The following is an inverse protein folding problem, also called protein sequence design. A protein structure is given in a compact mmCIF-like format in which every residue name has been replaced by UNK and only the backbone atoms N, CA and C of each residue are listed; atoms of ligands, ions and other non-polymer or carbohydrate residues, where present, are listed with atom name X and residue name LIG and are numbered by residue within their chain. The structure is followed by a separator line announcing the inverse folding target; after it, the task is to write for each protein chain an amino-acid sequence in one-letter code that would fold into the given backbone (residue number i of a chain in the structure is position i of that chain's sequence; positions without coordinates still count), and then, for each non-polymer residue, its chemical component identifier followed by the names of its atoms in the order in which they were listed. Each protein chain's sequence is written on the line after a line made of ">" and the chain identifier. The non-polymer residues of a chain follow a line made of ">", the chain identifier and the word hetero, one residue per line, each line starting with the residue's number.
data_IF_206971923276
#
_entry.id   IF_206971923276
#
_cell.length_a   1.000
_cell.length_b   1.000
_cell.length_c   1.000
_cell.angle_alpha   90.00
_cell.angle_beta   90.00
_cell.angle_gamma   90.00
#
_symmetry.space_group_name_H-M   'P 1'
#
loop_
_entity.id
_entity.type
_entity.pdbx_description
1 polymer ?
#
# COMPACT_ATOMS: atom_id res chain seq x y z
N UNK A 1 -51.76 38.94 17.20
CA UNK A 1 -51.54 38.45 15.84
C UNK A 1 -50.28 38.09 15.65
N UNK A 2 -49.42 36.70 15.80
CA UNK A 2 -48.56 36.26 15.61
C UNK A 2 -48.69 34.83 15.47
N UNK A 3 -49.29 34.50 14.58
CA UNK A 3 -49.56 32.75 14.20
C UNK A 3 -48.09 32.55 13.52
N UNK A 4 -47.41 31.18 14.61
CA UNK A 4 -46.19 30.74 13.94
C UNK A 4 -46.48 29.14 13.65
N UNK A 5 -46.22 29.43 12.87
CA UNK A 5 -46.55 28.15 11.21
C UNK A 5 -45.65 27.01 11.73
N UNK A 6 -45.69 25.75 12.92
CA UNK A 6 -45.17 25.19 13.26
C UNK A 6 -44.54 24.18 12.04
N UNK A 7 -45.04 23.76 11.21
CA UNK A 7 -44.92 22.75 10.02
C UNK A 7 -43.96 22.79 9.07
N UNK A 8 -43.15 24.08 8.82
CA UNK A 8 -42.11 24.54 7.83
C UNK A 8 -40.90 24.21 8.60
N UNK A 9 -40.64 24.65 9.79
CA UNK A 9 -39.55 23.96 10.54
C UNK A 9 -39.43 23.12 10.66
N UNK A 10 -39.86 21.74 10.71
CA UNK A 10 -39.37 20.15 10.66
C UNK A 10 -39.64 19.90 9.09
N UNK A 11 -39.86 20.15 8.20
CA UNK A 11 -39.49 20.02 6.77
C UNK A 11 -37.80 20.39 6.60
N UNK A 12 -37.53 21.68 7.40
CA UNK A 12 -36.07 21.89 6.48
C UNK A 12 -35.16 21.08 8.29
N UNK A 13 -35.54 20.66 8.91
CA UNK A 13 -35.26 19.47 9.62
C UNK A 13 -34.87 18.30 8.82
N UNK A 14 -35.56 17.85 8.59
CA UNK A 14 -35.85 16.49 7.71
C UNK A 14 -34.94 16.44 6.66
N UNK A 15 -34.78 17.64 5.53
CA UNK A 15 -34.47 17.89 4.66
C UNK A 15 -33.05 17.74 4.77
N UNK A 16 -32.37 18.43 5.96
CA UNK A 16 -31.16 18.94 6.24
C UNK A 16 -30.36 17.33 6.73
N UNK A 17 -31.14 16.66 7.69
CA UNK A 17 -30.85 15.18 7.99
C UNK A 17 -30.75 14.01 7.19
N UNK A 18 -31.61 14.23 5.66
CA UNK A 18 -31.60 13.64 4.69
C UNK A 18 -30.06 13.89 3.48
N UNK A 19 -30.12 14.95 4.01
CA UNK A 19 -28.81 15.58 2.86
C UNK A 19 -27.56 14.39 4.18
N UNK A 20 -27.02 14.44 4.94
CA UNK A 20 -26.36 14.04 5.94
C UNK A 20 -26.20 13.09 5.84
N UNK A 21 -27.26 12.17 5.15
CA UNK A 21 -27.33 10.49 5.48
C UNK A 21 -27.23 10.27 4.33
N UNK A 22 -27.23 10.87 2.70
CA UNK A 22 -26.58 10.41 1.44
C UNK A 22 -25.19 10.55 1.14
N UNK A 23 -24.30 11.69 1.95
CA UNK A 23 -23.03 11.93 2.28
C UNK A 23 -22.22 10.80 3.12
N UNK A 24 -22.43 9.62 3.25
CA UNK A 24 -21.68 9.43 4.73
C UNK A 24 -21.49 7.89 3.85
N UNK A 25 -20.67 7.47 2.82
CA UNK A 25 -20.19 6.52 2.03
C UNK A 25 -18.91 7.30 1.83
N UNK A 26 -18.64 7.98 1.95
CA UNK A 26 -17.00 8.84 1.82
C UNK A 26 -16.17 8.25 3.00
N UNK A 27 -16.25 8.38 4.59
CA UNK A 27 -16.04 8.10 5.69
C UNK A 27 -14.90 6.81 5.60
N UNK A 28 -15.43 5.25 5.05
CA UNK A 28 -14.62 4.06 4.99
C UNK A 28 -13.13 4.85 3.84
N UNK A 29 -14.01 5.01 2.31
CA UNK A 29 -12.63 5.31 1.25
C UNK A 29 -11.84 6.65 1.30
N UNK A 30 -12.23 7.55 1.92
CA UNK A 30 -11.17 8.66 2.47
C UNK A 30 -10.02 8.18 3.18
N UNK A 31 -10.80 7.04 4.30
CA UNK A 31 -9.75 6.63 5.45
C UNK A 31 -8.59 5.71 4.91
N UNK A 32 -8.87 4.60 3.92
CA UNK A 32 -8.33 3.78 2.98
C UNK A 32 -7.17 4.37 2.42
N UNK A 33 -7.49 5.72 1.89
CA UNK A 33 -6.60 6.62 0.54
C UNK A 33 -5.50 7.52 1.90
N UNK A 34 -6.22 7.85 2.76
CA UNK A 34 -5.17 8.62 4.22
C UNK A 34 -4.30 7.53 4.48
N UNK A 35 -4.69 7.02 5.02
CA UNK A 35 -4.44 6.15 6.23
C UNK A 35 -3.57 5.16 5.70
N UNK A 36 -4.11 4.23 4.37
CA UNK A 36 -3.60 3.18 4.02
C UNK A 36 -2.37 3.61 3.14
N UNK A 37 -2.01 4.62 2.20
CA UNK A 37 -1.33 5.02 1.57
C UNK A 37 0.18 5.73 2.83
N UNK A 38 -0.57 6.09 3.80
CA UNK A 38 0.41 6.48 4.86
C UNK A 38 1.00 5.47 5.28
N UNK A 39 0.60 4.50 5.97
CA UNK A 39 0.95 3.12 5.73
C UNK A 39 2.11 2.27 5.29
N UNK A 40 1.58 2.06 4.22
CA UNK A 40 2.45 1.72 2.93
C UNK A 40 3.56 2.28 2.85
N UNK A 41 3.77 3.88 2.79
CA UNK A 41 4.78 4.77 2.70
C UNK A 41 5.60 4.45 3.89
N UNK A 42 5.42 4.54 5.05
CA UNK A 42 5.97 3.99 6.04
C UNK A 42 6.33 2.66 6.36
N UNK A 43 6.34 1.45 5.72
CA UNK A 43 6.68 0.58 5.23
C UNK A 43 7.45 0.38 4.04
N UNK A 44 7.37 1.06 3.27
CA UNK A 44 8.16 1.21 1.94
C UNK A 44 9.56 2.13 2.72
N UNK A 45 9.29 3.06 3.23
CA UNK A 45 10.37 3.96 4.60
C UNK A 45 11.22 2.92 5.18
N UNK A 46 11.19 2.46 5.57
CA UNK A 46 11.80 1.14 6.09
C UNK A 46 12.57 0.33 5.75
N UNK A 47 11.89 -0.16 4.02
CA UNK A 47 12.81 -0.64 3.33
C UNK A 47 14.38 0.04 2.79
N UNK A 48 13.79 1.23 2.75
CA UNK A 48 14.52 2.37 1.59
C UNK A 48 15.83 2.73 2.99
N UNK A 49 15.20 2.88 4.08
CA UNK A 49 16.39 3.07 5.25
C UNK A 49 17.63 2.10 5.44
N UNK A 50 17.27 1.13 5.02
CA UNK A 50 18.40 0.10 4.77
C UNK A 50 19.06 0.05 3.58
N UNK A 51 18.43 0.65 2.79
CA UNK A 51 19.11 0.99 1.17
C UNK A 51 19.11 0.02 0.40
N UNK A 52 17.18 -0.43 0.67
CA UNK A 52 16.53 -0.97 -0.38
C UNK A 52 16.89 -2.64 -0.38
N UNK A 53 16.55 -3.87 -1.46
CA UNK A 53 16.98 -4.96 -1.22
C UNK A 53 17.99 -4.90 -2.38
N UNK A 54 18.60 -3.76 -3.06
CA UNK A 54 19.07 -4.02 -4.03
C UNK A 54 20.82 -3.68 -3.19
N UNK A 55 20.69 -2.63 -2.35
CA UNK A 55 21.99 -1.77 -1.02
C UNK A 55 21.79 -2.91 -0.34
N UNK A 56 21.01 -3.97 0.13
CA UNK A 56 21.23 -5.10 1.11
C UNK A 56 22.49 -6.61 0.12
N UNK A 57 21.51 -6.33 -1.35
CA UNK A 57 22.60 -7.59 -1.58
C UNK A 57 24.10 -7.21 -2.25
N UNK A 58 24.19 -5.64 -2.55
CA UNK A 58 25.57 -5.37 -3.05
C UNK A 58 26.40 -5.26 -1.72
N UNK A 59 26.14 -4.98 -0.65
CA UNK A 59 26.89 -5.18 0.64
C UNK A 59 27.31 -6.24 1.11
N UNK A 60 26.48 -7.54 0.40
CA UNK A 60 27.18 -8.88 0.84
C UNK A 60 28.08 -9.56 -0.15
N UNK A 61 28.90 -9.25 -0.63
CA UNK A 61 29.72 -10.29 -1.05
C UNK A 61 29.64 -11.19 -2.25
N UNK A 62 29.26 -12.55 -0.99
CA UNK A 62 28.49 -13.30 -1.25
C UNK A 62 27.31 -13.73 -2.54
N UNK A 63 26.79 -12.52 -2.34
CA UNK A 63 25.08 -12.01 -2.81
C UNK A 63 25.29 -11.18 -4.28
N UNK A 64 26.20 -10.18 -3.88
CA UNK A 64 26.43 -9.08 -4.76
C UNK A 64 25.86 -9.34 -6.44
N UNK A 65 26.49 -10.40 -6.75
CA UNK A 65 25.94 -11.31 -8.09
C UNK A 65 24.34 -11.55 -8.43
N UNK A 66 23.88 -10.88 -7.36
CA UNK A 66 22.40 -11.32 -7.57
C UNK A 66 21.37 -9.75 -7.41
N UNK A 67 22.17 -8.34 -7.22
CA UNK A 67 21.44 -7.27 -6.79
C UNK A 67 20.55 -6.52 -7.75
N UNK A 68 20.88 -7.25 -8.77
CA UNK A 68 19.96 -6.58 -10.12
C UNK A 68 18.20 -7.05 -9.81
N UNK A 69 18.20 -8.53 -9.06
CA UNK A 69 16.95 -9.29 -8.87
C UNK A 69 16.59 -7.88 -7.49
N UNK A 70 17.33 -7.91 -6.53
CA UNK A 70 16.73 -6.56 -5.65
C UNK A 70 16.19 -5.60 -5.87
N UNK A 71 16.97 -4.73 -6.96
CA UNK A 71 16.69 -3.75 -7.40
C UNK A 71 15.35 -3.66 -8.45
N UNK A 72 15.14 -4.88 -9.41
CA UNK A 72 13.75 -5.20 -9.65
C UNK A 72 12.52 -5.46 -8.68
N UNK A 73 12.98 -6.09 -7.55
CA UNK A 73 12.06 -5.99 -6.40
C UNK A 73 11.74 -4.70 -5.94
N UNK A 74 12.57 -3.89 -5.68
CA UNK A 74 12.45 -2.70 -4.97
C UNK A 74 11.41 -1.46 -6.01
N UNK A 75 12.19 -1.72 -6.98
CA UNK A 75 11.36 -0.40 -7.78
C UNK A 75 9.98 -1.35 -8.42
N UNK A 76 9.47 -2.58 -8.21
CA UNK A 76 8.31 -3.11 -8.47
C UNK A 76 7.39 -2.63 -7.53
N UNK A 77 8.00 -3.31 -5.87
CA UNK A 77 7.43 -2.24 -4.73
C UNK A 77 6.43 -1.04 -4.83
N UNK A 78 7.74 -0.74 -5.33
CA UNK A 78 7.36 1.32 -5.37
C UNK A 78 6.18 1.30 -6.49
N UNK A 79 6.35 0.85 -7.67
CA UNK A 79 5.68 0.65 -8.57
C UNK A 79 3.87 -0.13 -7.74
N UNK A 80 3.65 -0.78 -7.20
CA UNK A 80 2.56 -1.08 -6.30
C UNK A 80 2.05 -0.13 -5.63
N UNK A 81 2.64 1.04 -4.89
CA UNK A 81 2.47 1.81 -3.97
C UNK A 81 1.70 3.05 -5.17
N UNK A 82 2.43 3.18 -6.08
CA UNK A 82 2.47 4.39 -7.00
C UNK A 82 0.67 4.10 -8.02
N UNK A 83 0.80 2.04 -7.84
CA UNK A 83 -0.67 2.61 -8.26
C UNK A 83 -1.89 2.61 -7.74
N UNK A 84 -1.58 2.52 -6.10
CA UNK A 84 -2.75 2.24 -5.11
C UNK A 84 -2.78 4.12 -4.64
N UNK A 85 -1.90 4.72 -4.90
CA UNK A 85 -2.01 6.35 -4.61
C UNK A 85 -2.79 6.69 -6.10
N UNK A 86 -2.33 6.09 -7.19
CA UNK A 86 -3.09 6.63 -8.23
C UNK A 86 -4.68 6.40 -8.79
N UNK A 87 -5.16 5.24 -8.24
CA UNK A 87 -6.12 5.10 -7.79
C UNK A 87 -7.17 5.99 -6.77
N UNK A 88 -6.40 6.52 -5.81
CA UNK A 88 -6.84 7.46 -4.62
C UNK A 88 -6.95 8.79 -5.60
N UNK A 89 -6.04 9.51 -6.10
CA UNK A 89 -5.94 10.60 -6.76
C UNK A 89 -7.33 10.87 -7.79
N UNK A 90 -7.85 9.53 -8.28
CA UNK A 90 -7.79 9.65 -10.34
C UNK A 90 -10.05 9.25 -8.90
N UNK A 91 -9.98 9.26 -8.07
CA UNK A 91 -11.38 9.28 -6.95
C UNK A 91 -11.77 7.81 -6.80
N UNK A 92 -10.90 6.40 -6.99
CA UNK A 92 -11.10 5.32 -7.39
C UNK A 92 -10.69 4.94 -5.72
N UNK A 93 -11.83 4.24 -5.62
CA UNK A 93 -11.61 3.38 -3.94
C UNK A 93 -10.65 2.63 -4.02
N UNK A 94 -9.17 2.05 -3.52
CA UNK A 94 -8.48 0.84 -3.49
C UNK A 94 -9.37 0.06 -2.53
N UNK A 95 -9.10 -1.41 -2.59
CA UNK A 95 -9.73 -1.97 -1.71
C UNK A 95 -9.19 -2.49 -0.62
N UNK A 96 -9.40 -2.70 0.56
CA UNK A 96 -8.81 -3.53 1.50
C UNK A 96 -7.62 -4.23 1.26
N UNK A 97 -8.48 -5.52 0.94
CA UNK A 97 -7.96 -6.20 0.31
C UNK A 97 -6.51 -6.21 -0.64
N UNK A 98 -6.68 -5.44 -1.47
CA UNK A 98 -5.39 -5.04 -1.91
C UNK A 98 -4.40 -4.29 -1.47
N UNK A 99 -4.52 -3.12 0.03
CA UNK A 99 -3.91 -2.89 0.63
C UNK A 99 -3.22 -3.80 1.63
N UNK A 100 -3.94 -4.61 1.85
CA UNK A 100 -3.35 -5.77 2.87
C UNK A 100 -2.12 -6.35 1.64
N UNK A 101 -2.85 -6.83 0.67
CA UNK A 101 -1.73 -7.62 -0.26
C UNK A 101 -0.33 -6.86 -0.87
N UNK A 102 -0.39 -5.68 -0.52
CA UNK A 102 1.10 -4.71 -1.01
C UNK A 102 1.40 -4.51 0.21
N UNK A 103 1.07 -4.68 1.61
CA UNK A 103 1.36 -4.03 2.90
C UNK A 103 2.27 -5.62 3.22
N UNK A 104 1.56 -7.09 2.69
CA UNK A 104 2.09 -8.04 3.12
C UNK A 104 3.33 -8.57 1.96
N UNK A 105 3.52 -7.73 1.09
CA UNK A 105 4.54 -7.84 0.22
C UNK A 105 5.77 -6.97 0.67
N UNK A 106 5.85 -5.85 1.35
CA UNK A 106 6.37 -4.98 2.06
C UNK A 106 6.91 -5.90 3.46
N UNK A 107 5.94 -6.02 3.99
CA UNK A 107 6.68 -7.14 5.45
C UNK A 107 7.15 -7.99 4.66
N UNK A 108 6.97 -9.18 3.98
CA UNK A 108 7.62 -10.20 3.49
C UNK A 108 9.12 -9.40 3.46
N UNK A 109 9.28 -8.38 2.47
CA UNK A 109 10.70 -7.99 2.18
C UNK A 109 11.25 -6.95 3.38
N UNK A 110 10.22 -6.88 4.30
CA UNK A 110 11.42 -6.24 5.87
C UNK A 110 12.13 -7.28 6.36
N UNK A 111 11.06 -8.16 6.32
CA UNK A 111 11.94 -9.60 6.98
C UNK A 111 13.53 -10.39 6.57
N UNK A 112 13.85 -9.93 5.13
CA UNK A 112 15.09 -10.30 4.41
C UNK A 112 15.99 -9.63 5.72
N UNK A 113 15.69 -8.14 5.82
CA UNK A 113 16.77 -7.36 7.01
C UNK A 113 17.39 -7.53 8.04
N UNK A 114 16.27 -8.73 8.67
CA UNK A 114 16.77 -9.41 9.93
C UNK A 114 17.85 -10.24 10.23
N UNK A 115 18.49 -10.47 9.37
CA UNK A 115 19.65 -11.55 8.97
C UNK A 115 20.82 -10.93 7.99
N UNK A 116 21.81 -10.49 8.29
CA UNK A 116 23.09 -10.09 7.46
C UNK A 116 23.36 -11.12 6.18
N UNK A 117 23.28 -10.89 5.13
CA UNK A 117 23.72 -11.44 3.82
C UNK A 117 24.61 -12.45 3.36
N UNK A 118 25.54 -12.34 4.14
CA UNK A 118 26.60 -13.22 4.19
C UNK A 118 26.71 -14.36 5.05
N UNK A 119 25.74 -14.29 6.34
CA UNK A 119 25.00 -14.87 7.35
C UNK A 119 24.33 -16.14 6.76
N UNK A 120 23.50 -15.87 5.21
CA UNK A 120 22.75 -16.85 4.03
C UNK A 120 23.23 -17.50 3.57
N UNK A 121 22.52 -18.99 3.82
CA UNK A 121 22.64 -19.91 2.78
C UNK A 121 22.09 -19.45 1.23
N UNK A 122 23.14 -18.97 0.12
CA UNK A 122 23.00 -18.40 -0.92
C UNK A 122 21.60 -18.66 -1.98
N UNK A 123 21.92 -20.09 -2.20
CA UNK A 123 20.68 -21.00 -2.88
C UNK A 123 19.45 -20.39 -2.34
N UNK A 124 19.19 -21.66 -1.09
CA UNK A 124 17.91 -21.08 -0.54
C UNK A 124 17.43 -19.37 0.18
N UNK A 125 18.32 -18.59 -0.13
CA UNK A 125 18.01 -17.12 0.03
C UNK A 125 17.74 -16.85 -1.46
N UNK A 126 17.96 -16.81 -3.01
CA UNK A 126 18.07 -16.92 -4.13
C UNK A 126 16.44 -16.94 -4.23
N UNK A 127 16.03 -18.22 -3.97
CA UNK A 127 14.82 -19.18 -3.99
C UNK A 127 14.12 -18.27 -3.07
N UNK A 128 14.02 -17.88 -2.11
CA UNK A 128 12.90 -16.60 -1.59
C UNK A 128 12.71 -15.75 -2.73
N UNK A 129 14.18 -14.84 -2.84
CA UNK A 129 14.23 -13.74 -3.66
C UNK A 129 13.13 -13.96 -4.93
N UNK A 130 13.26 -14.95 -5.78
CA UNK A 130 12.40 -15.39 -6.99
C UNK A 130 10.91 -15.59 -6.51
N UNK A 131 10.82 -16.16 -5.73
CA UNK A 131 9.39 -16.58 -5.13
C UNK A 131 8.82 -14.92 -4.55
N UNK A 132 9.49 -14.19 -3.96
CA UNK A 132 9.05 -13.10 -3.49
C UNK A 132 8.61 -11.73 -5.19
N UNK A 133 9.87 -11.97 -5.67
CA UNK A 133 9.66 -11.64 -7.06
C UNK A 133 8.35 -11.64 -8.07
N UNK A 134 8.07 -13.12 -7.91
CA UNK A 134 6.93 -13.76 -8.56
C UNK A 134 5.91 -13.03 -8.32
N UNK A 135 5.25 -12.91 -6.71
CA UNK A 135 4.22 -12.73 -5.46
C UNK A 135 3.69 -11.26 -6.31
N UNK A 136 4.75 -10.31 -6.19
CA UNK A 136 4.78 -8.98 -7.01
C UNK A 136 4.24 -8.92 -8.51
N UNK A 137 4.94 -9.69 -9.16
CA UNK A 137 4.48 -9.84 -10.59
C UNK A 137 3.39 -10.43 -10.60
N UNK A 138 2.55 -11.32 -9.74
CA UNK A 138 1.04 -11.94 -10.01
C UNK A 138 0.54 -10.78 -9.36
N UNK A 139 0.87 -9.98 -8.63
CA UNK A 139 -0.26 -9.20 -8.52
C UNK A 139 -0.29 -7.76 -8.95
N UNK A 140 0.74 -7.90 -9.28
CA UNK A 140 0.79 -6.01 -10.78
C UNK A 140 0.31 -6.85 -12.12
N UNK A 141 0.12 -7.91 -12.38
CA UNK A 141 -0.91 -8.26 -13.33
C UNK A 141 -1.93 -8.22 -13.08
N UNK A 142 -2.58 -7.93 -12.14
CA UNK A 142 -3.98 -7.78 -11.81
C UNK A 142 -4.40 -6.62 -11.89
N UNK A 143 -3.61 -5.32 -11.95
CA UNK A 143 -3.55 -4.33 -11.35
C UNK A 143 -4.10 -3.41 -12.69
N UNK A 144 -4.60 -2.21 -12.80
CA UNK A 144 -4.53 -1.45 -13.92
C UNK A 144 -3.39 -0.87 -14.72
N UNK A 145 -2.84 -0.85 -15.44
CA UNK A 145 -1.77 -0.59 -16.28
C UNK A 145 -1.54 0.98 -15.95
#
# INVERSE_FOLDING_TARGET
>A
MCNFNFKKQGLIFLAVFIIILINGENGFTADICRDGLKELNGSQGIIQDKGGLWGYLEKSPSLQSQSLIGLQIDGKLQRLISIFENLCSEGKTPTPKLHGLILGLLGDTRMIFNRDGDRRKKEPFIKTLKELNKKIDNLLAKLPQ
#
